data_IF_007206025586
#
_entry.id   IF_007206025586
#
_cell.length_a   1.000
_cell.length_b   1.000
_cell.length_c   1.000
_cell.angle_alpha   90.00
_cell.angle_beta   90.00
_cell.angle_gamma   90.00
#
_symmetry.space_group_name_H-M   'P 1'
#
loop_
_entity.id
_entity.type
_entity.pdbx_description
1 polymer ?
#
# COMPACT_ATOMS: atom_id res chain seq x y z
N UNK A 1 9.69 -17.94 20.52
CA UNK A 1 8.84 -16.56 20.95
C UNK A 1 9.30 -16.33 22.25
N UNK A 2 10.26 -15.50 22.78
CA UNK A 2 10.46 -15.26 23.95
C UNK A 2 8.97 -14.19 24.46
N UNK A 3 8.33 -14.97 25.05
CA UNK A 3 7.18 -14.25 25.67
C UNK A 3 7.64 -13.22 27.37
N UNK A 4 7.55 -11.77 27.25
CA UNK A 4 7.49 -10.93 28.00
C UNK A 4 6.75 -10.96 28.72
N UNK A 5 6.60 -11.45 30.44
CA UNK A 5 5.80 -10.92 31.24
C UNK A 5 5.68 -9.77 31.96
N UNK A 6 4.77 -8.41 31.14
CA UNK A 6 4.58 -7.37 31.19
C UNK A 6 4.19 -6.92 32.94
N UNK A 7 3.21 -7.40 33.00
CA UNK A 7 2.59 -7.48 34.39
C UNK A 7 3.11 -7.90 35.91
N UNK A 8 4.78 -8.35 35.47
CA UNK A 8 5.88 -8.60 36.70
C UNK A 8 6.15 -7.61 36.74
N UNK A 9 6.78 -6.86 35.76
CA UNK A 9 8.13 -5.93 35.47
C UNK A 9 7.99 -4.84 36.77
N UNK A 10 8.78 -3.96 36.85
CA UNK A 10 9.15 -3.32 38.09
C UNK A 10 8.80 -1.68 36.97
N UNK A 11 8.47 -0.62 38.01
CA UNK A 11 8.53 0.71 36.93
C UNK A 11 9.38 0.82 36.32
N UNK A 12 11.00 0.62 36.93
CA UNK A 12 12.12 0.57 36.55
C UNK A 12 12.57 -0.15 35.41
N UNK A 13 12.00 -1.14 34.88
CA UNK A 13 12.34 -2.44 33.84
C UNK A 13 10.97 -2.14 33.14
N UNK A 14 10.18 -2.01 33.14
CA UNK A 14 9.23 -1.14 32.16
C UNK A 14 9.85 0.22 31.37
N UNK A 15 10.54 1.17 32.31
CA UNK A 15 11.30 2.44 31.68
C UNK A 15 11.94 1.91 30.38
N UNK A 16 12.92 0.91 31.09
CA UNK A 16 14.26 0.09 29.94
C UNK A 16 13.82 -0.05 29.08
N UNK A 17 12.33 -0.81 29.67
CA UNK A 17 12.18 -2.04 28.11
C UNK A 17 11.39 -1.05 26.74
N UNK A 18 11.09 0.22 27.76
CA UNK A 18 10.63 1.27 26.48
C UNK A 18 11.64 1.83 25.90
N UNK A 19 12.49 2.21 26.32
CA UNK A 19 13.72 2.54 26.20
C UNK A 19 14.57 1.31 25.06
N UNK A 20 14.70 0.31 25.29
CA UNK A 20 15.13 -0.65 24.43
C UNK A 20 14.75 -0.96 23.41
N UNK A 21 13.03 -1.04 23.57
CA UNK A 21 11.75 -1.26 22.40
C UNK A 21 11.96 -0.31 21.22
N UNK A 22 12.53 1.49 21.67
CA UNK A 22 12.42 2.61 20.92
C UNK A 22 13.57 2.58 20.69
N UNK A 23 14.73 2.23 21.08
CA UNK A 23 16.02 2.19 20.47
C UNK A 23 16.30 1.20 19.25
N UNK A 24 15.39 0.15 19.34
CA UNK A 24 15.10 -0.86 18.53
C UNK A 24 14.25 -0.66 17.47
N UNK A 25 12.85 -0.16 17.65
CA UNK A 25 12.11 0.58 16.50
C UNK A 25 13.30 1.70 16.07
N UNK A 26 14.34 2.77 16.07
CA UNK A 26 14.92 3.42 15.78
C UNK A 26 16.13 2.79 15.33
N UNK A 27 16.66 1.73 15.10
CA UNK A 27 17.40 1.02 14.94
C UNK A 27 17.02 0.24 13.50
N UNK A 28 15.60 -0.29 13.59
CA UNK A 28 15.29 -0.88 12.48
C UNK A 28 14.83 0.29 11.90
N UNK A 29 14.27 1.49 11.90
CA UNK A 29 13.69 2.53 11.09
C UNK A 29 15.12 3.06 10.30
N UNK A 30 16.54 3.10 10.64
CA UNK A 30 17.32 3.40 10.80
C UNK A 30 17.98 2.16 9.74
N UNK A 31 17.30 1.18 9.90
CA UNK A 31 17.71 -0.36 8.62
C UNK A 31 17.37 -0.17 7.88
N UNK A 32 16.31 0.74 7.23
CA UNK A 32 15.86 0.96 5.66
C UNK A 32 16.73 1.93 5.31
N UNK A 33 17.82 0.73 4.27
CA UNK A 33 19.62 1.15 4.14
C UNK A 33 19.64 1.76 3.48
N UNK A 34 19.11 2.59 3.16
CA UNK A 34 19.94 3.59 1.77
C UNK A 34 20.14 5.31 2.12
N UNK A 35 20.89 5.38 2.29
CA UNK A 35 21.62 7.16 2.47
C UNK A 35 20.66 7.97 1.03
N UNK A 36 19.88 8.96 1.37
CA UNK A 36 19.46 9.87 0.05
C UNK A 36 20.40 9.60 -1.02
N UNK A 37 21.84 9.91 -1.03
CA UNK A 37 21.94 9.77 -2.18
C UNK A 37 22.12 8.22 -3.16
N UNK A 38 21.89 7.41 -2.14
CA UNK A 38 21.67 5.97 -2.55
C UNK A 38 20.15 5.50 -3.17
N UNK A 39 19.10 6.43 -2.17
CA UNK A 39 18.41 6.66 -3.28
C UNK A 39 17.93 7.22 -4.04
N UNK A 40 18.28 8.69 -4.07
CA UNK A 40 18.36 8.99 -5.33
C UNK A 40 19.15 8.39 -6.79
N UNK A 41 20.38 8.01 -6.66
CA UNK A 41 21.00 6.73 -7.76
C UNK A 41 19.43 5.60 -7.99
N UNK A 42 18.86 5.17 -6.79
CA UNK A 42 18.03 4.14 -7.71
C UNK A 42 16.88 4.34 -8.51
N UNK A 43 16.57 5.90 -8.06
CA UNK A 43 15.42 6.79 -8.53
C UNK A 43 15.69 7.47 -10.09
N UNK A 44 17.21 7.03 -9.92
CA UNK A 44 17.31 7.32 -11.55
C UNK A 44 17.59 6.38 -12.24
N UNK A 45 17.94 5.02 -11.68
CA UNK A 45 17.94 3.76 -12.63
C UNK A 45 16.28 3.27 -12.79
N UNK A 46 15.29 4.09 -12.03
CA UNK A 46 14.01 3.36 -12.09
C UNK A 46 13.32 4.09 -13.04
N UNK A 47 13.42 5.29 -12.84
CA UNK A 47 13.24 6.12 -14.12
C UNK A 47 13.12 5.40 -15.75
N UNK A 48 14.38 5.37 -15.76
CA UNK A 48 14.87 4.54 -16.98
C UNK A 48 13.64 3.33 -16.94
N UNK A 49 13.83 2.22 -16.02
CA UNK A 49 13.00 1.03 -16.25
C UNK A 49 11.27 1.49 -16.60
N UNK A 50 10.84 2.57 -15.72
CA UNK A 50 9.70 2.93 -16.29
C UNK A 50 9.50 3.45 -17.23
N UNK A 51 10.71 4.37 -17.94
CA UNK A 51 10.27 4.86 -19.03
C UNK A 51 10.18 3.71 -20.55
N UNK A 52 10.83 2.71 -20.59
CA UNK A 52 11.47 1.60 -21.41
C UNK A 52 10.38 0.39 -21.27
N UNK A 53 9.19 0.67 -20.00
CA UNK A 53 7.86 -0.08 -19.54
C UNK A 53 6.46 1.18 -20.10
N UNK A 54 6.96 2.16 -21.01
CA UNK A 54 6.10 3.23 -21.18
C UNK A 54 5.43 3.45 -20.40
N UNK A 55 5.28 3.85 -19.03
CA UNK A 55 4.85 4.82 -18.34
C UNK A 55 5.47 5.94 -18.13
N UNK A 56 4.80 6.94 -17.71
CA UNK A 56 5.15 8.11 -17.63
C UNK A 56 4.28 9.27 -16.39
N UNK A 57 5.21 10.23 -16.28
CA UNK A 57 5.00 11.12 -14.99
C UNK A 57 5.53 12.97 -15.50
N UNK A 58 4.26 13.33 -14.66
CA UNK A 58 4.69 15.04 -14.83
C UNK A 58 5.79 15.17 -13.84
N UNK A 59 5.83 14.18 -12.94
CA UNK A 59 6.63 14.99 -11.88
C UNK A 59 7.37 13.36 -11.18
N UNK A 60 8.49 13.39 -10.86
CA UNK A 60 9.12 12.13 -9.83
C UNK A 60 10.60 12.51 -9.62
N UNK A 61 10.74 13.49 -8.95
CA UNK A 61 11.76 14.45 -8.54
C UNK A 61 12.28 15.00 -7.61
N UNK A 62 10.64 15.35 -6.84
CA UNK A 62 10.75 16.01 -5.34
C UNK A 62 10.57 14.92 -4.28
N UNK A 63 11.29 14.91 -3.06
CA UNK A 63 11.56 14.24 -2.20
C UNK A 63 11.11 14.87 -0.72
N UNK A 64 10.84 14.44 0.32
CA UNK A 64 10.67 14.95 1.53
C UNK A 64 11.06 13.99 2.51
N UNK A 65 11.12 13.99 3.65
CA UNK A 65 11.38 13.05 4.87
C UNK A 65 10.09 13.48 5.49
N UNK A 66 9.15 12.09 5.35
CA UNK A 66 8.21 11.77 6.11
C UNK A 66 7.76 10.45 6.84
N UNK A 67 7.18 10.33 7.62
CA UNK A 67 6.79 9.13 8.55
C UNK A 67 8.16 8.07 8.82
N UNK A 68 9.23 9.02 9.12
CA UNK A 68 10.39 8.14 9.48
C UNK A 68 11.10 7.46 8.03
N UNK A 69 10.92 8.44 6.78
CA UNK A 69 11.88 7.63 5.71
C UNK A 69 11.75 8.54 4.66
N UNK A 70 12.31 8.76 3.74
CA UNK A 70 12.03 9.34 2.52
C UNK A 70 11.07 8.68 1.26
N UNK A 71 10.32 10.03 1.48
CA UNK A 71 9.29 9.54 -0.31
C UNK A 71 10.26 11.06 -1.11
N UNK A 72 9.47 10.30 -2.44
CA UNK A 72 9.39 10.33 -3.62
C UNK A 72 7.81 10.77 -3.89
N UNK A 73 7.71 12.59 -4.28
CA UNK A 73 6.54 12.65 -5.44
C UNK A 73 6.37 12.23 -6.50
N UNK A 74 5.48 11.26 -6.68
CA UNK A 74 4.92 10.66 -8.28
C UNK A 74 3.81 11.44 -8.38
N UNK A 75 3.68 12.35 -9.85
CA UNK A 75 2.50 12.45 -10.35
C UNK A 75 2.59 12.16 -12.18
N UNK A 76 2.49 10.76 -11.89
CA UNK A 76 1.67 10.32 -13.46
C UNK A 76 1.15 10.96 -14.49
N UNK A 77 1.70 10.73 -15.81
CA UNK A 77 0.36 11.29 -16.68
C UNK A 77 -1.15 10.20 -16.79
N UNK A 78 -1.18 9.19 -16.88
CA UNK A 78 -1.85 8.58 -16.95
C UNK A 78 -3.11 8.71 -15.17
N UNK A 79 -3.48 9.70 -14.97
CA UNK A 79 -4.43 9.52 -13.84
C UNK A 79 -5.72 8.43 -13.97
N UNK A 80 -5.91 7.40 -14.59
CA UNK A 80 -6.81 6.54 -14.66
C UNK A 80 -6.23 5.34 -14.15
N UNK A 81 -5.27 5.33 -14.28
CA UNK A 81 -4.72 3.89 -14.13
C UNK A 81 -3.49 4.60 -12.49
N UNK A 82 -2.96 4.54 -12.33
CA UNK A 82 -2.07 5.70 -11.30
C UNK A 82 -2.56 6.89 -10.77
N UNK A 83 -2.52 6.59 -9.65
CA UNK A 83 -2.33 7.51 -8.27
C UNK A 83 -1.60 8.81 -8.05
N UNK A 84 -1.22 10.04 -8.05
CA UNK A 84 -0.60 10.71 -7.50
C UNK A 84 -0.16 10.83 -6.06
N UNK A 85 0.77 10.90 -5.50
CA UNK A 85 1.26 10.89 -4.30
C UNK A 85 2.59 10.88 -3.97
N UNK A 86 3.01 10.27 -2.75
CA UNK A 86 4.01 10.58 -1.77
C UNK A 86 4.49 8.63 -1.25
N UNK A 87 5.33 8.56 -2.45
CA UNK A 87 5.98 6.77 -2.41
C UNK A 87 7.14 6.71 -1.82
N UNK A 88 7.84 5.89 -1.42
CA UNK A 88 8.71 5.06 -1.08
C UNK A 88 9.80 4.55 -2.30
N UNK A 89 10.83 4.60 -2.25
CA UNK A 89 11.43 3.98 -3.59
C UNK A 89 11.12 2.36 -3.92
N UNK A 90 10.75 1.67 -2.57
CA UNK A 90 10.20 0.45 -2.91
C UNK A 90 9.02 0.48 -3.05
N UNK A 91 7.80 1.04 -3.04
CA UNK A 91 6.30 1.17 -3.55
C UNK A 91 6.74 1.70 -5.08
N UNK A 92 7.88 2.54 -5.57
CA UNK A 92 7.81 2.68 -7.14
C UNK A 92 8.43 1.43 -7.89
N UNK A 93 9.31 0.99 -6.58
CA UNK A 93 9.91 -0.58 -7.39
C UNK A 93 8.92 -1.53 -7.53
N UNK A 94 7.15 -1.27 -6.56
CA UNK A 94 6.19 -2.26 -6.85
C UNK A 94 5.78 -2.00 -8.26
N UNK A 95 5.37 -0.19 -8.21
CA UNK A 95 4.85 -0.05 -9.62
C UNK A 95 5.89 -0.65 -10.68
N UNK A 96 6.75 -0.19 -10.36
CA UNK A 96 7.26 -1.05 -12.12
C UNK A 96 7.04 -2.52 -12.41
N UNK A 97 6.99 -3.67 -10.98
CA UNK A 97 6.40 -4.31 -11.25
C UNK A 97 4.90 -4.62 -11.28
N UNK A 98 4.27 -3.64 -11.79
CA UNK A 98 2.42 -3.41 -12.05
C UNK A 98 2.05 -4.09 -10.34
N UNK A 99 2.50 -3.58 -9.71
CA UNK A 99 1.68 -3.86 -8.09
C UNK A 99 1.83 -2.73 -7.54
N UNK A 100 1.30 -2.80 -6.09
CA UNK A 100 1.51 -1.75 -4.56
C UNK A 100 0.33 -0.27 -5.02
N UNK A 101 1.09 0.60 -4.40
CA UNK A 101 -0.07 1.80 -3.81
C UNK A 101 -0.43 2.79 -4.91
N UNK A 102 0.50 2.67 -6.10
CA UNK A 102 0.64 3.53 -6.76
C UNK A 102 -0.73 3.28 -7.71
N UNK A 103 -1.35 1.41 -8.51
CA UNK A 103 -2.33 1.56 -9.15
C UNK A 103 -3.78 2.13 -8.34
N UNK A 104 -4.88 2.60 -9.50
CA UNK A 104 -5.98 2.22 -8.77
C UNK A 104 -6.65 1.17 -8.98
N UNK A 105 -6.56 0.45 -7.75
CA UNK A 105 -7.81 -0.46 -7.84
C UNK A 105 -9.13 -0.21 -8.50
N UNK A 106 -9.13 -0.58 -9.30
CA UNK A 106 -10.91 -0.88 -9.86
C UNK A 106 -11.20 -1.39 -8.97
N UNK A 107 -12.00 -0.87 -8.00
CA UNK A 107 -13.20 -1.56 -7.49
C UNK A 107 -13.78 -2.65 -8.69
N UNK A 108 -13.53 -3.66 -8.54
CA UNK A 108 -14.16 -4.79 -8.68
C UNK A 108 -15.52 -4.22 -8.53
N UNK A 109 -16.40 -3.66 -9.30
CA UNK A 109 -17.94 -3.59 -9.60
C UNK A 109 -18.04 -5.12 -9.14
N UNK A 110 -18.71 -5.39 -7.98
CA UNK A 110 -19.45 -6.23 -7.93
C UNK A 110 -20.21 -6.71 -8.54
N UNK A 111 -19.98 -7.77 -9.62
CA UNK A 111 -20.98 -8.08 -10.48
C UNK A 111 -22.08 -8.56 -9.85
N UNK A 112 -23.13 -8.17 -9.62
CA UNK A 112 -24.34 -8.18 -9.42
C UNK A 112 -24.70 -9.59 -9.45
N UNK A 113 -23.78 -10.73 -8.62
CA UNK A 113 -24.42 -11.97 -8.99
C UNK A 113 -25.88 -11.82 -9.31
N UNK A 114 -26.97 -12.18 -9.64
CA UNK A 114 -28.28 -12.16 -9.75
C UNK A 114 -28.35 -13.62 -8.98
N UNK A 115 -28.77 -13.36 -8.28
CA UNK A 115 -28.74 -14.05 -6.86
C UNK A 115 -30.36 -15.02 -7.07
N UNK A 116 -30.45 -15.80 -8.13
CA UNK A 116 -31.19 -16.80 -8.44
C UNK A 116 -31.38 -17.67 -7.24
N UNK A 117 -32.60 -17.24 -6.52
CA UNK A 117 -32.73 -18.60 -5.35
C UNK A 117 -33.31 -19.87 -6.05
N UNK A 118 -33.17 -20.94 -5.90
CA UNK A 118 -34.15 -22.26 -6.02
C UNK A 118 -34.71 -22.27 -5.03
N UNK A 119 -35.81 -22.43 -4.78
CA UNK A 119 -36.78 -22.84 -3.86
C UNK A 119 -37.92 -23.57 -4.17
N UNK A 120 -37.83 -25.08 -4.10
CA UNK A 120 -38.38 -25.96 -4.24
C UNK A 120 -38.94 -26.42 -5.90
N UNK A 121 -38.50 -26.03 -6.95
CA UNK A 121 -38.12 -26.02 -7.94
C UNK A 121 -38.33 -25.14 -8.68
N UNK A 122 -38.47 -24.00 -8.34
CA UNK A 122 -38.66 -22.93 -9.04
C UNK A 122 -37.72 -21.66 -8.76
N UNK A 123 -37.48 -21.11 -9.95
CA UNK A 123 -36.28 -20.08 -9.87
C UNK A 123 -36.90 -18.47 -9.22
N UNK A 124 -36.28 -17.83 -8.06
CA UNK A 124 -37.14 -16.68 -8.14
C UNK A 124 -35.76 -15.69 -7.93
N UNK A 125 -36.35 -14.51 -8.48
CA UNK A 125 -35.20 -13.14 -8.65
C UNK A 125 -36.17 -11.96 -7.69
N UNK A 126 -35.41 -11.58 -6.54
CA UNK A 126 -36.16 -10.33 -5.96
C UNK A 126 -35.39 -9.23 -6.57
N UNK A 127 -36.49 -8.49 -6.77
CA UNK A 127 -36.49 -6.72 -7.72
C UNK A 127 -36.49 -5.94 -6.44
N UNK A 128 -35.16 -5.17 -6.47
CA UNK A 128 -35.32 -4.14 -5.30
C UNK A 128 -36.70 -2.91 -4.96
N UNK A 129 -37.65 -3.58 -5.30
CA UNK A 129 -38.86 -2.85 -5.00
C UNK A 129 -39.70 -3.85 -4.13
N UNK A 130 -38.91 -4.85 -3.95
CA UNK A 130 -39.32 -6.23 -3.30
C UNK A 130 -40.31 -6.90 -3.83
N UNK A 131 -40.64 -6.58 -5.38
CA UNK A 131 -41.43 -7.41 -5.80
C UNK A 131 -40.70 -9.29 -6.52
N UNK A 132 -41.79 -10.07 -6.55
CA UNK A 132 -40.75 -11.12 -7.34
C UNK A 132 -41.45 -11.35 -8.35
N UNK A 133 -40.32 -11.53 -8.99
CA UNK A 133 -40.68 -12.20 -10.98
C UNK A 133 -40.08 -13.84 -10.83
N UNK A 134 -40.90 -14.76 -11.64
CA UNK A 134 -40.91 -16.35 -11.16
C UNK A 134 -40.82 -16.41 -12.63
N UNK A 135 -40.41 -17.68 -12.92
CA UNK A 135 -40.18 -18.65 -14.49
C UNK A 135 -40.53 -19.72 -14.11
#
# INVERSE_FOLDING_TARGET
>A
MTDIDIDALSIEELEQLRDAVNQRLLQLRYSNRHSLPELLRMLEELKMVLNDQGKQWRSLERWQWMDGQIRFWLNPTDQVQYQPGWYTIDELIQWSRGSGPVLIREEEEEEDEEIWTDVGGVRIRWLPDGSMQRE
#
